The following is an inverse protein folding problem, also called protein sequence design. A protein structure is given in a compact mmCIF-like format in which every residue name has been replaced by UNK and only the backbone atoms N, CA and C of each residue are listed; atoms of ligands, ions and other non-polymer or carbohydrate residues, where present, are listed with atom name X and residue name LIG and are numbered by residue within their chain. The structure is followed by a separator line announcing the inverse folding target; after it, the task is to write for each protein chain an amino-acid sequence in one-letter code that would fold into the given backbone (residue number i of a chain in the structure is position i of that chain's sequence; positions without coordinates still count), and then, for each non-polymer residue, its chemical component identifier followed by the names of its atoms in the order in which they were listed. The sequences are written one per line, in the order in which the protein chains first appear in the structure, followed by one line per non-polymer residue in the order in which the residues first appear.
data_IF_112883666674
#
_entry.id   IF_112883666674
#
_cell.length_a   1.000
_cell.length_b   1.000
_cell.length_c   1.000
_cell.angle_alpha   90.00
_cell.angle_beta   90.00
_cell.angle_gamma   90.00
#
_symmetry.space_group_name_H-M   'P 1'
#
loop_
_entity.id
_entity.type
_entity.pdbx_description
1 polymer ?
#
# COMPACT_ATOMS: atom_id res chain seq x y z
N UNK A 1 -13.84 20.17 2.95
CA UNK A 1 -12.26 19.49 2.64
C UNK A 1 -12.91 18.11 2.59
N UNK A 2 -13.16 17.28 1.25
CA UNK A 2 -13.35 16.05 0.58
C UNK A 2 -12.52 15.23 1.41
N UNK A 3 -13.34 14.34 2.11
CA UNK A 3 -12.11 13.27 2.36
C UNK A 3 -11.59 12.04 1.42
N UNK A 4 -10.20 11.82 1.54
CA UNK A 4 -9.52 11.60 0.73
C UNK A 4 -9.70 10.33 0.98
N UNK A 5 -9.84 9.04 0.38
CA UNK A 5 -9.89 8.06 0.65
C UNK A 5 -8.95 7.32 0.34
N UNK A 6 -7.83 6.80 1.30
CA UNK A 6 -6.62 6.15 1.39
C UNK A 6 -6.36 4.77 1.16
N UNK A 7 -4.77 4.35 0.77
CA UNK A 7 -4.30 2.47 0.91
C UNK A 7 -4.54 2.11 2.05
N UNK A 8 -4.80 3.22 2.97
CA UNK A 8 -4.79 2.04 4.24
C UNK A 8 -6.09 2.83 4.75
N UNK A 9 -6.80 3.63 4.33
CA UNK A 9 -8.12 2.85 5.11
C UNK A 9 -8.77 1.60 4.60
N UNK A 10 -8.55 1.62 2.64
CA UNK A 10 -8.92 0.58 2.78
C UNK A 10 -8.31 -0.74 3.04
N UNK A 11 -7.21 -1.29 3.10
CA UNK A 11 -6.27 -2.27 4.09
C UNK A 11 -7.25 -2.18 5.35
N UNK A 12 -7.61 -1.58 6.27
CA UNK A 12 -8.49 -1.36 7.18
C UNK A 12 -9.68 -1.70 7.40
N UNK A 13 -10.63 -1.94 5.80
CA UNK A 13 -11.82 -2.22 6.53
C UNK A 13 -11.24 -4.33 5.71
N UNK A 14 -10.66 -4.51 5.53
CA UNK A 14 -10.01 -6.18 5.51
C UNK A 14 -9.31 -6.47 6.98
N UNK A 15 -9.32 -5.12 7.74
CA UNK A 15 -9.23 -5.67 9.07
C UNK A 15 -10.16 -5.56 10.36
N UNK A 16 -10.91 -4.93 10.52
CA UNK A 16 -11.73 -4.54 11.59
C UNK A 16 -12.77 -3.18 11.28
N UNK A 17 -13.41 -3.30 11.35
CA UNK A 17 -14.70 -2.21 10.71
C UNK A 17 -14.28 -0.82 12.01
N UNK A 18 -14.31 -1.18 13.55
CA UNK A 18 -14.10 -0.06 14.19
C UNK A 18 -12.67 0.17 14.03
N UNK A 19 -11.87 -0.11 13.38
CA UNK A 19 -10.34 0.55 13.07
C UNK A 19 -10.26 1.75 11.87
N UNK A 20 -10.98 1.10 10.85
CA UNK A 20 -11.47 2.16 10.00
C UNK A 20 -12.45 3.29 10.48
N UNK A 21 -13.31 2.84 10.85
CA UNK A 21 -14.10 4.09 11.39
C UNK A 21 -13.32 5.13 12.84
N UNK A 22 -12.22 4.93 13.63
CA UNK A 22 -11.66 5.14 13.96
C UNK A 22 -10.91 6.21 13.61
N UNK A 23 -9.54 5.62 12.59
CA UNK A 23 -8.88 6.48 11.73
C UNK A 23 -9.56 7.44 10.72
N UNK A 24 -10.60 7.20 10.34
CA UNK A 24 -11.76 8.15 9.33
C UNK A 24 -11.87 9.29 10.20
N UNK A 25 -12.35 8.88 11.51
CA UNK A 25 -12.45 10.27 12.14
C UNK A 25 -10.76 10.86 13.10
N UNK A 26 -9.62 10.00 12.44
CA UNK A 26 -8.62 11.03 13.28
C UNK A 26 -8.01 10.67 14.02
N UNK A 27 -8.25 9.19 14.70
CA UNK A 27 -8.16 8.66 15.79
C UNK A 27 -7.17 7.52 15.49
N UNK A 28 -5.87 7.69 16.33
CA UNK A 28 -4.95 6.77 15.55
C UNK A 28 -4.03 6.21 16.10
N UNK A 29 -3.77 4.81 16.10
CA UNK A 29 -2.69 4.41 17.20
C UNK A 29 -1.63 4.64 17.28
N UNK A 30 -0.77 3.80 18.23
CA UNK A 30 0.57 4.04 18.84
C UNK A 30 1.39 3.98 17.44
N UNK A 31 2.10 5.49 16.88
CA UNK A 31 2.81 5.50 16.11
C UNK A 31 4.34 5.23 16.11
N UNK A 32 5.00 5.06 17.65
CA UNK A 32 6.11 4.90 18.06
C UNK A 32 6.44 3.19 18.12
N UNK A 33 6.11 2.27 17.46
CA UNK A 33 6.11 1.02 17.20
C UNK A 33 7.24 0.39 16.90
N UNK A 34 8.12 -0.02 17.27
CA UNK A 34 9.40 -1.20 16.96
C UNK A 34 9.11 -1.52 15.46
N UNK A 35 7.69 -2.42 15.06
CA UNK A 35 7.56 -2.91 13.80
C UNK A 35 7.21 -2.02 13.04
N UNK A 36 6.38 -0.83 13.15
CA UNK A 36 6.55 -0.17 12.33
C UNK A 36 7.66 0.60 11.86
N UNK A 37 8.77 1.14 12.88
CA UNK A 37 10.16 1.22 11.96
C UNK A 37 10.72 0.11 11.19
N UNK A 38 10.54 -1.11 11.51
CA UNK A 38 11.26 -2.05 10.46
C UNK A 38 9.91 -2.05 9.23
N UNK A 39 8.94 -1.54 9.36
CA UNK A 39 8.14 -1.54 7.98
C UNK A 39 8.22 -0.69 7.09
N UNK A 40 9.02 0.84 7.27
CA UNK A 40 9.84 2.00 6.98
C UNK A 40 10.83 1.54 6.42
N UNK A 41 11.67 0.87 6.75
CA UNK A 41 13.06 0.28 6.38
C UNK A 41 12.42 -0.64 5.47
N UNK A 42 11.78 -1.66 5.39
CA UNK A 42 12.00 -2.40 4.24
C UNK A 42 11.00 -2.02 3.61
N UNK A 43 9.95 -0.67 3.15
CA UNK A 43 9.74 -0.21 2.01
C UNK A 43 10.89 0.99 1.58
N UNK A 44 12.23 1.13 1.75
CA UNK A 44 12.89 1.65 1.32
C UNK A 44 14.17 0.60 0.66
N UNK A 45 14.08 -0.46 1.81
CA UNK A 45 15.19 -1.22 1.10
C UNK A 45 14.88 -2.57 0.27
N UNK A 46 13.61 -3.02 0.33
CA UNK A 46 13.67 -4.24 -0.31
C UNK A 46 12.90 -3.12 -2.08
N UNK A 47 13.02 -4.37 -3.39
CA UNK A 47 13.27 -3.87 -4.86
C UNK A 47 14.20 -2.79 -5.10
N UNK A 48 15.63 -2.98 -4.84
CA UNK A 48 16.76 -1.90 -4.88
C UNK A 48 16.88 -1.50 -6.37
N UNK A 49 16.14 -2.55 -7.52
CA UNK A 49 16.21 -2.04 -8.81
C UNK A 49 14.84 -1.28 -9.37
N UNK A 50 14.21 -1.12 -8.88
CA UNK A 50 13.11 -0.80 -9.73
C UNK A 50 12.40 0.74 -8.54
N UNK A 51 11.71 1.14 -9.43
CA UNK A 51 11.06 2.30 -9.17
C UNK A 51 10.61 2.43 -7.95
N UNK A 52 11.24 2.93 -6.98
CA UNK A 52 10.43 3.49 -5.64
C UNK A 52 9.46 4.35 -5.59
N UNK A 53 8.51 4.33 -4.90
CA UNK A 53 7.46 5.22 -4.08
C UNK A 53 6.69 6.39 -4.91
N UNK A 54 5.85 5.77 -5.82
CA UNK A 54 4.80 6.70 -6.44
C UNK A 54 3.50 7.17 -5.42
N UNK A 55 3.62 8.73 -5.71
CA UNK A 55 2.83 9.33 -4.58
C UNK A 55 1.40 9.76 -5.27
N UNK A 56 0.03 9.19 -5.53
CA UNK A 56 -0.51 9.95 -5.93
C UNK A 56 -1.78 10.28 -5.00
N UNK A 57 -2.79 11.08 -5.24
CA UNK A 57 -3.97 10.91 -4.26
C UNK A 57 -4.68 9.98 -3.28
N UNK A 58 -4.26 10.08 -2.26
CA UNK A 58 -4.91 8.52 -1.62
C UNK A 58 -3.81 7.49 -1.72
N UNK A 59 -2.76 7.11 -2.65
CA UNK A 59 -2.09 6.17 -2.88
C UNK A 59 -0.69 6.59 -2.61
N UNK A 60 -0.02 5.61 -2.05
CA UNK A 60 1.50 5.21 -2.48
C UNK A 60 2.15 4.06 -2.26
N UNK A 61 2.29 4.09 -3.92
CA UNK A 61 2.46 3.12 -4.45
C UNK A 61 4.42 2.44 -4.36
N UNK A 62 4.75 1.39 -3.34
CA UNK A 62 6.21 1.17 -2.85
C UNK A 62 6.82 0.92 -4.31
N UNK A 63 6.27 -0.31 -4.94
CA UNK A 63 7.05 -0.24 -6.34
C UNK A 63 6.72 -0.53 -7.94
N UNK A 64 7.11 0.39 -8.39
CA UNK A 64 6.61 0.30 -9.79
C UNK A 64 7.65 -0.03 -10.97
N UNK A 65 6.63 -1.48 -11.44
CA UNK A 65 7.60 -1.58 -12.58
C UNK A 65 7.26 -2.09 -13.96
N UNK A 66 7.78 -1.37 -15.11
CA UNK A 66 7.67 -1.97 -16.83
C UNK A 66 7.69 -3.44 -16.86
N UNK A 67 6.51 -4.27 -17.41
CA UNK A 67 6.86 -5.76 -17.91
C UNK A 67 7.97 -5.74 -18.98
N UNK A 68 8.90 -6.29 -19.20
CA UNK A 68 10.27 -6.67 -20.35
C UNK A 68 8.72 -7.30 -21.72
N UNK A 69 9.20 -6.76 -22.38
CA UNK A 69 9.15 -6.55 -24.07
C UNK A 69 8.36 -7.79 -24.50
N UNK A 70 8.34 -9.15 -24.44
CA UNK A 70 8.05 -10.34 -24.53
C UNK A 70 6.11 -10.76 -24.69
N UNK A 71 5.75 -9.73 -24.01
CA UNK A 71 4.87 -10.34 -24.49
C UNK A 71 3.72 -8.77 -25.44
N UNK A 72 2.83 -9.66 -25.62
CA UNK A 72 1.99 -9.38 -26.99
C UNK A 72 0.98 -8.11 -27.08
N UNK A 73 1.04 -7.63 -25.58
CA UNK A 73 0.25 -6.50 -25.30
C UNK A 73 0.44 -5.15 -24.67
N UNK A 74 0.14 -3.95 -24.96
CA UNK A 74 0.96 -2.97 -24.71
C UNK A 74 1.54 -2.95 -23.25
N UNK A 75 2.63 -2.00 -23.02
CA UNK A 75 3.53 -1.48 -22.09
C UNK A 75 3.00 -2.16 -20.60
N UNK A 76 2.39 -3.17 -20.22
CA UNK A 76 2.07 -3.23 -18.82
C UNK A 76 3.38 -3.06 -17.39
N UNK A 77 2.21 -1.94 -16.90
CA UNK A 77 2.67 -1.34 -16.00
C UNK A 77 2.01 -2.01 -14.36
N UNK A 78 2.94 -3.04 -13.37
CA UNK A 78 3.35 -3.59 -12.30
C UNK A 78 3.45 -2.56 -11.47
N UNK A 79 2.76 -2.61 -10.83
CA UNK A 79 2.74 -2.36 -9.55
C UNK A 79 2.61 -3.31 -8.06
N UNK A 80 3.51 -2.82 -7.00
CA UNK A 80 3.39 -3.79 -6.01
C UNK A 80 3.52 -2.93 -4.68
N UNK A 81 3.35 -3.63 -3.87
CA UNK A 81 2.96 -3.41 -2.09
C UNK A 81 4.10 -4.04 -1.14
N UNK A 82 4.99 -3.29 -0.64
CA UNK A 82 6.12 -4.00 0.17
C UNK A 82 5.39 -4.19 1.41
N UNK A 83 5.30 -6.07 2.01
CA UNK A 83 4.23 -5.93 3.68
C UNK A 83 5.38 -7.02 4.18
N UNK A 84 6.04 -6.58 5.44
CA UNK A 84 6.80 -7.09 6.20
C UNK A 84 6.22 -9.01 6.38
N UNK A 85 4.84 -8.85 6.46
CA UNK A 85 4.41 -10.20 6.58
C UNK A 85 2.80 -10.52 6.03
N UNK A 86 3.00 -12.17 5.63
CA UNK A 86 1.25 -12.37 4.78
C UNK A 86 0.46 -12.09 5.34
N UNK A 87 0.36 -12.07 6.70
CA UNK A 87 -0.79 -12.66 7.97
C UNK A 87 -1.96 -11.59 7.69
N UNK A 88 -2.24 -10.66 7.40
CA UNK A 88 -2.99 -9.66 6.92
C UNK A 88 -3.01 -9.95 4.70
N UNK A 89 -2.63 -10.58 4.24
CA UNK A 89 -3.18 -10.97 2.79
C UNK A 89 -4.22 -10.24 2.38
N UNK A 90 -5.49 -10.80 2.97
CA UNK A 90 -6.86 -10.25 2.60
C UNK A 90 -6.82 -8.73 2.43
N UNK A 91 -6.80 -8.08 3.31
CA UNK A 91 -6.24 -6.51 3.57
C UNK A 91 -5.20 -5.92 2.61
N UNK A 92 -4.37 -6.81 2.76
CA UNK A 92 -3.35 -6.26 1.53
C UNK A 92 -4.07 -6.29 -0.22
N UNK A 93 -4.66 -7.21 -0.30
CA UNK A 93 -5.23 -7.12 -1.67
C UNK A 93 -6.15 -6.32 -1.24
N UNK A 94 -6.87 -6.06 -0.99
CA UNK A 94 -7.88 -4.94 -0.58
C UNK A 94 -6.96 -3.61 -1.06
N UNK A 95 -6.07 -3.23 -0.38
CA UNK A 95 -5.27 -1.99 -0.49
C UNK A 95 -4.76 -2.04 -2.16
N UNK A 96 -4.28 -3.21 -2.84
CA UNK A 96 -3.85 -3.32 -4.06
C UNK A 96 -5.38 -3.06 -4.93
N UNK A 97 -5.99 -3.58 -4.65
CA UNK A 97 -7.58 -3.76 -5.52
C UNK A 97 -7.84 -1.85 -5.59
N UNK A 98 -7.50 -1.60 -4.89
CA UNK A 98 -7.71 -0.25 -4.74
C UNK A 98 -6.86 1.29 -5.84
N UNK A 99 -5.63 0.74 -5.51
CA UNK A 99 -4.56 1.05 -6.71
C UNK A 99 -4.68 0.81 -7.94
N UNK A 100 -5.65 -0.08 -8.11
CA UNK A 100 -5.96 -0.64 -9.64
C UNK A 100 -7.34 -0.13 -9.71
N UNK A 101 -7.83 0.60 -9.36
CA UNK A 101 -9.49 1.34 -9.89
C UNK A 101 -8.74 2.59 -10.24
#
# INVERSE_FOLDING_TARGET
MESIVTGTLMSYVGICDRKIWLAGHAIEGYRDHELLALGRLLAESAYPRERKELSLPGMKVDVLRRRPTDAEEDEALVIGEVKRSPRAQHAQRLQLGYYLL
#
